data_IF_868924519662
#
_entry.id   IF_868924519662
#
_cell.length_a   1.000
_cell.length_b   1.000
_cell.length_c   1.000
_cell.angle_alpha   90.00
_cell.angle_beta   90.00
_cell.angle_gamma   90.00
#
_symmetry.space_group_name_H-M   'P 1'
#
loop_
_entity.id
_entity.type
_entity.pdbx_description
1 polymer ?
#
# COMPACT_ATOMS: atom_id res chain seq x y z
N UNK A 1 -26.67 6.04 -46.83
CA UNK A 1 -27.27 6.21 -46.12
C UNK A 1 -26.66 5.64 -44.66
N UNK A 2 -26.10 6.66 -43.95
CA UNK A 2 -25.57 6.37 -42.88
C UNK A 2 -24.30 5.43 -42.47
N UNK A 3 -23.04 6.14 -42.36
CA UNK A 3 -21.80 5.43 -41.32
C UNK A 3 -22.50 5.22 -40.04
N UNK A 4 -21.56 4.06 -39.70
CA UNK A 4 -21.53 4.14 -38.41
C UNK A 4 -20.37 3.91 -37.50
N UNK A 5 -19.77 5.03 -36.95
CA UNK A 5 -18.40 5.19 -36.38
C UNK A 5 -18.00 4.02 -35.36
N UNK A 6 -16.73 3.54 -35.46
CA UNK A 6 -15.98 2.60 -34.35
C UNK A 6 -15.67 2.80 -33.21
N UNK A 7 -15.92 4.17 -32.63
CA UNK A 7 -15.83 4.97 -31.61
C UNK A 7 -16.50 4.98 -30.51
N UNK A 8 -17.03 3.77 -30.23
CA UNK A 8 -18.25 3.61 -29.15
C UNK A 8 -17.73 2.17 -28.08
N UNK A 9 -17.07 3.06 -26.54
CA UNK A 9 -17.19 1.86 -25.79
C UNK A 9 -15.36 2.15 -24.91
N UNK A 10 -14.73 2.36 -25.22
CA UNK A 10 -13.17 2.96 -24.13
C UNK A 10 -12.83 3.93 -23.50
N UNK A 11 -13.21 3.38 -22.74
CA UNK A 11 -13.25 4.80 -21.37
C UNK A 11 -11.89 4.95 -21.35
N UNK A 12 -11.25 6.23 -21.05
CA UNK A 12 -10.03 6.23 -20.49
C UNK A 12 -9.24 5.96 -19.38
N UNK A 13 -8.39 5.71 -18.94
CA UNK A 13 -7.34 5.82 -17.88
C UNK A 13 -7.70 6.89 -17.00
N UNK A 14 -8.04 8.48 -17.34
CA UNK A 14 -8.35 9.53 -16.74
C UNK A 14 -9.88 9.37 -16.45
N UNK A 15 -10.80 8.80 -16.95
CA UNK A 15 -11.98 8.96 -16.96
C UNK A 15 -12.47 7.94 -15.58
N UNK A 16 -11.30 6.92 -15.71
CA UNK A 16 -11.11 5.84 -14.32
C UNK A 16 -10.81 6.62 -13.40
N UNK A 17 -10.16 7.05 -13.64
CA UNK A 17 -9.31 7.91 -12.14
C UNK A 17 -10.17 9.03 -11.91
N UNK A 18 -11.49 9.00 -12.02
CA UNK A 18 -12.55 10.06 -12.31
C UNK A 18 -13.68 9.85 -11.46
N UNK A 19 -13.62 8.36 -11.78
CA UNK A 19 -15.21 7.98 -11.41
C UNK A 19 -15.51 7.84 -9.83
N UNK A 20 -16.42 8.37 -9.71
CA UNK A 20 -16.74 8.02 -7.85
C UNK A 20 -17.35 5.82 -7.75
N UNK A 21 -17.48 5.79 -6.44
CA UNK A 21 -17.22 4.13 -5.97
C UNK A 21 -18.92 3.35 -7.13
N UNK A 22 -19.35 4.25 -7.25
CA UNK A 22 -20.97 3.83 -7.63
C UNK A 22 -20.86 3.54 -8.94
N UNK A 23 -20.13 4.68 -9.62
CA UNK A 23 -20.11 4.33 -11.07
C UNK A 23 -18.66 3.95 -11.62
N UNK A 24 -17.77 3.30 -10.79
CA UNK A 24 -17.11 2.45 -10.55
C UNK A 24 -18.00 1.14 -10.74
N UNK A 25 -18.58 0.77 -9.53
CA UNK A 25 -19.28 -0.40 -9.28
C UNK A 25 -20.35 -0.58 -10.53
N UNK A 26 -20.89 -0.04 -11.24
CA UNK A 26 -21.56 0.33 -12.45
C UNK A 26 -21.13 -0.36 -13.07
N UNK A 27 -19.76 0.55 -13.68
CA UNK A 27 -19.00 0.27 -15.18
C UNK A 27 -18.41 -1.01 -14.70
N UNK A 28 -18.40 -1.68 -13.88
CA UNK A 28 -17.76 -3.32 -13.69
C UNK A 28 -18.88 -3.70 -13.75
N UNK A 29 -19.97 -3.67 -13.06
CA UNK A 29 -20.93 -4.59 -12.97
C UNK A 29 -21.92 -4.97 -14.98
N UNK A 30 -21.47 -3.61 -15.59
CA UNK A 30 -21.85 -3.50 -16.85
C UNK A 30 -21.14 -4.26 -17.41
N UNK A 31 -19.43 -4.54 -17.49
CA UNK A 31 -18.54 -5.21 -17.87
C UNK A 31 -18.56 -6.57 -17.70
N UNK A 32 -18.86 -7.35 -16.53
CA UNK A 32 -19.22 -8.56 -16.03
C UNK A 32 -20.41 -9.35 -16.85
N UNK A 33 -21.73 -8.42 -16.82
CA UNK A 33 -22.53 -9.06 -17.99
C UNK A 33 -22.21 -8.99 -19.27
N UNK A 34 -21.35 -8.14 -19.53
CA UNK A 34 -20.92 -8.20 -21.23
C UNK A 34 -19.92 -9.60 -21.42
N UNK A 35 -19.26 -9.92 -20.77
CA UNK A 35 -18.76 -10.90 -20.67
C UNK A 35 -18.83 -12.57 -20.04
N UNK A 36 -20.33 -12.53 -19.59
CA UNK A 36 -21.03 -13.64 -19.34
C UNK A 36 -20.40 -14.35 -18.31
N UNK A 37 -19.87 -14.12 -16.99
CA UNK A 37 -18.83 -14.39 -15.94
C UNK A 37 -19.67 -14.59 -14.87
N UNK A 38 -20.87 -14.38 -14.93
CA UNK A 38 -21.82 -14.28 -13.86
C UNK A 38 -23.21 -15.51 -14.25
N UNK A 39 -22.55 -16.74 -13.79
CA UNK A 39 -23.40 -18.18 -13.63
C UNK A 39 -22.24 -19.04 -12.63
N UNK A 40 -22.88 -19.80 -11.96
CA UNK A 40 -24.33 -20.15 -10.94
C UNK A 40 -24.43 -20.03 -9.40
N UNK A 41 -25.53 -19.75 -9.36
CA UNK A 41 -25.84 -19.19 -7.84
C UNK A 41 -26.53 -17.91 -7.81
N UNK A 42 -26.96 -17.26 -8.69
CA UNK A 42 -28.61 -16.32 -8.06
C UNK A 42 -29.58 -16.15 -8.98
N UNK A 43 -30.33 -16.86 -8.57
CA UNK A 43 -31.91 -16.36 -9.10
C UNK A 43 -32.04 -14.87 -8.45
N UNK A 44 -32.62 -14.55 -9.79
CA UNK A 44 -33.09 -12.75 -9.43
C UNK A 44 -34.64 -12.78 -8.61
N UNK A 45 -34.62 -11.72 -7.26
CA UNK A 45 -35.73 -11.92 -6.87
C UNK A 45 -36.82 -11.48 -7.35
N UNK A 46 -38.10 -12.09 -7.12
CA UNK A 46 -39.68 -11.97 -8.11
C UNK A 46 -40.25 -10.51 -7.10
N UNK A 47 -41.20 -9.97 -7.44
CA UNK A 47 -41.86 -8.82 -7.36
C UNK A 47 -42.83 -9.50 -6.12
N UNK A 48 -43.14 -10.68 -5.98
CA UNK A 48 -43.68 -11.04 -4.48
C UNK A 48 -42.86 -10.96 -3.49
N UNK A 49 -41.83 -11.78 -3.83
CA UNK A 49 -41.03 -11.18 -2.50
C UNK A 49 -40.36 -10.02 -1.76
N UNK A 50 -41.08 -8.72 -2.36
CA UNK A 50 -41.13 -7.86 -1.91
C UNK A 50 -42.17 -7.33 -1.36
N UNK A 51 -43.32 -7.86 -1.45
CA UNK A 51 -44.78 -7.28 -0.56
C UNK A 51 -44.88 -8.15 0.43
N UNK A 52 -44.15 -9.25 1.17
CA UNK A 52 -44.26 -9.65 2.48
C UNK A 52 -43.36 -9.53 3.80
N UNK A 53 -42.76 -7.96 3.37
CA UNK A 53 -42.12 -7.71 4.21
C UNK A 53 -42.31 -6.30 5.00
N UNK A 54 -43.85 -6.30 5.22
CA UNK A 54 -44.61 -5.25 5.79
C UNK A 54 -45.68 -5.64 7.11
N UNK A 55 -45.02 -4.26 7.80
CA UNK A 55 -45.87 -4.54 9.09
C UNK A 55 -44.64 -4.92 9.85
N UNK A 56 -44.33 -4.20 11.39
CA UNK A 56 -44.07 -3.15 11.87
C UNK A 56 -43.30 -2.89 12.60
N UNK A 57 -42.62 -1.09 12.49
CA UNK A 57 -41.69 -0.46 13.05
C UNK A 57 -42.08 0.48 13.74
N UNK A 58 -41.63 1.33 14.94
CA UNK A 58 -41.84 2.31 15.42
C UNK A 58 -41.25 3.25 14.76
N UNK A 59 -41.62 4.32 14.89
CA UNK A 59 -41.19 5.55 14.13
C UNK A 59 -39.91 6.43 15.27
N UNK A 60 -38.70 5.86 14.57
CA UNK A 60 -37.82 7.01 14.48
C UNK A 60 -36.48 6.36 14.48
N UNK A 61 -36.07 6.15 12.89
CA UNK A 61 -35.10 6.14 11.91
C UNK A 61 -35.22 6.13 10.60
N UNK A 62 -35.47 6.83 9.82
CA UNK A 62 -35.91 6.86 8.85
C UNK A 62 -34.42 7.49 8.14
N UNK A 63 -33.59 6.70 7.03
CA UNK A 63 -32.58 6.87 6.39
C UNK A 63 -31.64 8.15 6.48
N UNK A 64 -30.54 7.84 7.25
CA UNK A 64 -29.44 8.70 7.71
C UNK A 64 -28.71 9.74 6.25
N UNK A 65 -29.06 8.21 5.08
CA UNK A 65 -28.57 9.54 3.93
C UNK A 65 -29.46 10.37 3.51
N UNK A 66 -30.92 10.16 3.44
CA UNK A 66 -31.46 11.32 3.01
C UNK A 66 -31.67 11.96 4.40
N UNK A 67 -31.39 11.96 5.55
CA UNK A 67 -31.14 12.96 6.47
C UNK A 67 -29.99 13.63 6.26
N UNK A 68 -28.99 13.46 5.92
CA UNK A 68 -27.55 14.33 5.52
C UNK A 68 -28.20 14.73 4.41
N UNK A 69 -28.47 14.39 3.37
CA UNK A 69 -28.85 15.33 1.72
C UNK A 69 -29.77 16.15 1.88
N UNK A 70 -30.60 15.88 3.13
CA UNK A 70 -32.00 17.11 3.10
C UNK A 70 -30.98 18.10 3.95
N UNK A 71 -29.94 18.00 4.92
CA UNK A 71 -29.24 19.29 5.83
C UNK A 71 -27.83 19.64 4.96
N UNK A 72 -27.49 18.69 4.73
CA UNK A 72 -26.10 19.35 3.64
C UNK A 72 -25.73 19.39 2.16
N UNK A 73 -27.09 18.76 1.63
CA UNK A 73 -27.07 18.66 0.14
C UNK A 73 -26.58 17.96 -0.22
N UNK A 74 -25.52 17.64 -1.66
CA UNK A 74 -24.24 17.35 -1.76
C UNK A 74 -23.02 17.70 -1.50
N UNK A 75 -22.70 18.79 -0.37
CA UNK A 75 -20.99 18.42 -0.10
C UNK A 75 -20.97 17.69 0.99
N UNK A 76 -21.04 16.67 1.15
CA UNK A 76 -20.77 15.91 1.63
C UNK A 76 -20.46 14.76 1.69
N UNK A 77 -19.47 14.25 2.12
CA UNK A 77 -18.91 12.58 2.07
C UNK A 77 -18.67 11.78 3.37
N UNK A 78 -18.81 10.05 3.55
CA UNK A 78 -18.14 10.00 4.75
C UNK A 78 -17.67 8.36 4.28
N UNK A 79 -16.61 8.32 5.25
CA UNK A 79 -15.52 6.99 4.98
C UNK A 79 -15.09 6.34 6.60
N UNK A 80 -15.75 4.97 5.98
CA UNK A 80 -15.10 4.28 7.38
C UNK A 80 -13.98 3.78 7.72
N UNK A 81 -13.21 4.27 8.65
CA UNK A 81 -11.88 4.48 8.71
C UNK A 81 -11.46 3.10 9.25
N UNK A 82 -12.46 2.12 10.32
CA UNK A 82 -12.11 0.89 11.03
C UNK A 82 -13.54 0.12 11.44
N UNK A 83 -14.06 -0.94 11.65
CA UNK A 83 -14.54 -1.44 12.02
C UNK A 83 -14.26 -2.95 12.77
N UNK A 84 -14.60 -3.56 13.59
CA UNK A 84 -14.59 -4.73 14.65
C UNK A 84 -15.71 -5.31 15.17
N UNK A 85 -15.98 -6.33 14.73
CA UNK A 85 -16.83 -7.36 14.92
C UNK A 85 -16.42 -8.46 15.83
N UNK A 86 -17.12 -8.40 17.26
CA UNK A 86 -17.35 -9.29 18.15
C UNK A 86 -18.00 -9.88 18.83
N UNK A 87 -18.07 -11.55 19.67
CA UNK A 87 -19.51 -11.54 20.22
C UNK A 87 -20.67 -10.85 20.91
N UNK A 88 -21.53 -10.62 19.74
CA UNK A 88 -22.81 -9.47 20.47
C UNK A 88 -22.76 -8.29 19.32
N UNK A 89 -22.11 -7.65 18.83
CA UNK A 89 -21.80 -6.80 18.27
C UNK A 89 -21.04 -6.22 17.15
N UNK A 90 -21.30 -4.94 16.52
CA UNK A 90 -20.28 -4.68 15.53
C UNK A 90 -20.25 -3.13 15.80
N UNK A 91 -18.67 -2.36 16.13
CA UNK A 91 -18.59 -1.14 16.07
C UNK A 91 -17.68 -0.90 15.16
N UNK A 92 -18.03 0.50 14.60
CA UNK A 92 -17.38 1.42 13.16
C UNK A 92 -16.96 2.33 13.73
N UNK A 93 -15.91 3.01 12.86
CA UNK A 93 -15.56 4.40 13.04
C UNK A 93 -15.75 5.29 11.92
N UNK A 94 -16.34 6.42 11.49
CA UNK A 94 -16.82 6.59 10.62
C UNK A 94 -16.45 8.19 10.52
N UNK A 95 -15.88 8.53 9.55
CA UNK A 95 -15.31 10.17 9.53
C UNK A 95 -16.67 10.59 8.30
N UNK A 96 -16.85 11.79 9.11
CA UNK A 96 -18.25 12.43 8.02
C UNK A 96 -17.66 13.83 7.77
N UNK A 97 -17.45 14.49 6.24
CA UNK A 97 -16.49 15.34 6.02
C UNK A 97 -18.15 15.65 5.42
N UNK A 98 -18.21 17.54 5.78
CA UNK A 98 -19.11 18.10 4.95
C UNK A 98 -18.75 19.62 4.77
N UNK A 99 -18.33 19.99 3.72
CA UNK A 99 -17.38 21.38 3.12
C UNK A 99 -16.55 21.29 2.92
N UNK A 100 -15.63 20.45 3.78
CA UNK A 100 -14.24 20.39 4.02
C UNK A 100 -14.16 20.61 5.33
N UNK A 101 -15.30 20.31 6.65
CA UNK A 101 -15.07 19.98 7.89
C UNK A 101 -15.52 18.61 8.45
N UNK A 102 -14.32 18.12 8.63
CA UNK A 102 -14.73 16.90 9.26
C UNK A 102 -14.80 16.21 10.34
N UNK A 103 -15.57 15.12 11.08
CA UNK A 103 -16.07 14.96 12.29
C UNK A 103 -15.73 13.25 12.39
N UNK A 104 -15.25 12.53 13.26
CA UNK A 104 -15.16 11.57 13.61
C UNK A 104 -15.85 10.99 14.61
N UNK A 105 -16.59 9.86 14.61
CA UNK A 105 -17.18 9.24 15.87
C UNK A 105 -17.33 7.41 15.88
N UNK A 106 -16.85 6.75 17.02
CA UNK A 106 -17.67 5.72 16.92
C UNK A 106 -19.11 5.47 16.44
N UNK A 107 -19.72 4.66 16.44
CA UNK A 107 -20.92 3.72 16.29
C UNK A 107 -21.08 2.42 16.28
N UNK A 108 -21.80 2.02 16.91
CA UNK A 108 -22.01 0.53 17.36
C UNK A 108 -23.79 -0.04 16.78
N UNK A 109 -23.73 -1.47 17.03
CA UNK A 109 -25.17 -2.59 17.12
C UNK A 109 -25.09 -3.36 17.17
N UNK A 110 -25.76 -4.43 18.25
CA UNK A 110 -26.21 -5.35 17.93
C UNK A 110 -26.48 -6.18 16.93
N UNK A 111 -25.71 -7.29 16.60
CA UNK A 111 -25.67 -8.45 15.65
C UNK A 111 -26.42 -9.66 15.84
N UNK A 112 -27.70 -9.17 15.60
CA UNK A 112 -28.62 -10.68 15.44
C UNK A 112 -28.82 -11.30 14.49
N UNK A 113 -27.57 -12.01 14.18
CA UNK A 113 -27.44 -13.11 13.43
C UNK A 113 -27.17 -12.46 11.94
N UNK A 114 -27.47 -11.24 11.51
CA UNK A 114 -26.82 -10.61 10.89
C UNK A 114 -25.78 -9.58 10.83
N UNK A 115 -24.20 -9.59 10.48
CA UNK A 115 -23.27 -8.58 11.04
C UNK A 115 -23.43 -8.21 9.66
N UNK A 116 -23.67 -8.27 8.29
CA UNK A 116 -24.04 -7.12 7.87
C UNK A 116 -25.17 -5.92 7.92
N UNK A 117 -26.10 -6.29 8.05
CA UNK A 117 -26.61 -5.26 8.79
C UNK A 117 -26.52 -4.64 9.92
N UNK A 118 -25.59 -4.98 10.64
CA UNK A 118 -25.30 -4.70 12.03
C UNK A 118 -24.41 -3.99 11.66
N UNK A 119 -23.29 -3.90 10.60
CA UNK A 119 -22.66 -3.12 10.30
C UNK A 119 -23.06 -2.27 9.63
N UNK A 120 -24.43 -2.02 8.81
CA UNK A 120 -25.00 -0.76 7.92
C UNK A 120 -25.52 0.10 9.67
N UNK A 121 -25.92 -0.47 10.71
CA UNK A 121 -26.46 0.32 11.65
C UNK A 121 -25.64 0.63 12.63
N UNK A 122 -24.36 -0.05 12.63
CA UNK A 122 -23.14 0.85 13.19
C UNK A 122 -22.99 2.03 12.86
N UNK A 123 -22.42 2.13 11.33
CA UNK A 123 -22.14 3.32 10.46
C UNK A 123 -23.29 4.34 10.41
N UNK A 124 -24.78 4.42 10.22
CA UNK A 124 -25.66 5.02 10.48
C UNK A 124 -25.56 5.40 11.85
N UNK A 125 -25.49 5.02 12.94
CA UNK A 125 -25.32 5.60 14.24
C UNK A 125 -23.70 6.46 14.38
N UNK A 126 -22.85 6.01 13.77
CA UNK A 126 -21.73 6.84 13.52
C UNK A 126 -21.95 8.41 12.61
N UNK A 127 -23.00 8.31 11.85
CA UNK A 127 -22.97 8.99 10.80
C UNK A 127 -24.13 10.06 11.39
N UNK A 128 -24.96 9.77 12.26
CA UNK A 128 -25.92 10.75 13.29
C UNK A 128 -24.87 11.47 14.53
N UNK A 129 -24.43 10.58 14.76
CA UNK A 129 -23.20 11.29 15.82
C UNK A 129 -22.89 12.35 15.29
N UNK A 130 -21.72 12.36 14.09
CA UNK A 130 -21.06 13.11 13.35
C UNK A 130 -21.83 14.11 12.99
N UNK A 131 -22.93 14.05 12.41
CA UNK A 131 -24.16 14.96 11.87
C UNK A 131 -24.61 15.73 13.24
N UNK A 132 -24.97 15.62 13.97
CA UNK A 132 -25.42 16.10 15.58
C UNK A 132 -24.35 17.08 15.99
N UNK A 133 -22.60 16.62 16.07
CA UNK A 133 -21.63 17.31 16.16
C UNK A 133 -21.82 18.42 15.51
N UNK A 134 -21.69 18.77 14.23
CA UNK A 134 -21.40 19.53 12.78
C UNK A 134 -22.92 20.37 12.91
N UNK A 135 -23.86 20.00 13.92
CA UNK A 135 -25.03 20.82 13.95
C UNK A 135 -24.92 22.01 15.15
N UNK A 136 -24.18 21.68 16.43
CA UNK A 136 -23.76 22.59 17.37
C UNK A 136 -23.07 23.70 16.92
N UNK A 137 -21.93 23.35 15.79
CA UNK A 137 -21.48 24.26 15.43
C UNK A 137 -21.80 25.85 14.75
N UNK A 138 -23.03 25.24 14.26
CA UNK A 138 -23.73 26.17 13.23
C UNK A 138 -24.73 27.24 13.88
N UNK A 139 -24.89 26.51 15.18
CA UNK A 139 -25.43 27.68 16.44
C UNK A 139 -24.65 28.85 16.96
N UNK A 140 -23.37 28.20 17.11
CA UNK A 140 -22.64 29.78 17.41
C UNK A 140 -21.70 30.29 16.76
N UNK A 141 -22.35 29.94 15.14
CA UNK A 141 -21.31 31.64 14.53
C UNK A 141 -22.40 31.97 13.70
N UNK A 142 -24.20 32.15 14.56
CA UNK A 142 -24.80 32.95 14.06
C UNK A 142 -24.75 34.25 15.27
N UNK A 143 -24.03 34.18 16.36
CA UNK A 143 -23.90 34.96 17.14
C UNK A 143 -22.80 35.91 17.06
N UNK A 144 -21.33 35.42 16.19
CA UNK A 144 -20.15 36.09 15.76
C UNK A 144 -20.12 36.87 14.53
N UNK A 145 -21.06 37.46 13.98
CA UNK A 145 -21.20 37.61 12.82
C UNK A 145 -21.17 39.08 12.66
N UNK A 146 -21.26 39.80 14.03
CA UNK A 146 -21.14 41.15 14.14
C UNK A 146 -20.18 42.10 14.26
N UNK A 147 -18.71 41.49 14.13
CA UNK A 147 -17.68 42.35 14.51
C UNK A 147 -16.50 42.16 13.20
N UNK A 148 -16.18 43.03 12.42
CA UNK A 148 -15.11 42.96 12.23
C UNK A 148 -14.62 42.35 10.77
N UNK A 149 -14.84 43.06 9.67
CA UNK A 149 -13.77 42.54 8.60
C UNK A 149 -12.29 42.89 8.87
N UNK A 150 -11.64 41.88 8.28
CA UNK A 150 -9.91 41.19 8.03
C UNK A 150 -10.06 40.38 6.77
N UNK A 151 -8.94 40.82 6.27
CA UNK A 151 -8.51 40.26 4.54
C UNK A 151 -8.55 38.69 4.16
N UNK A 152 -8.65 38.68 3.03
CA UNK A 152 -8.09 37.43 2.78
C UNK A 152 -7.46 35.89 2.81
N UNK A 153 -7.81 34.96 3.07
CA UNK A 153 -6.46 33.93 3.70
C UNK A 153 -5.59 33.93 2.59
N UNK A 154 -4.28 34.14 3.12
CA UNK A 154 -2.68 33.90 2.99
C UNK A 154 -2.59 32.35 2.65
N UNK A 155 -2.06 32.17 1.77
CA UNK A 155 -0.99 30.99 2.10
C UNK A 155 -0.84 29.91 3.15
N UNK A 156 -0.99 28.94 2.91
CA UNK A 156 -0.78 27.75 4.41
C UNK A 156 0.32 28.13 4.62
N UNK A 157 0.99 28.28 5.90
CA UNK A 157 2.06 28.53 6.54
C UNK A 157 3.24 27.80 5.54
N UNK A 158 4.50 28.55 5.19
CA UNK A 158 5.76 27.84 4.61
C UNK A 158 6.12 27.63 6.12
N UNK A 159 6.73 26.32 6.69
CA UNK A 159 7.58 26.06 7.43
C UNK A 159 8.82 26.99 7.10
N UNK A 160 9.23 27.82 8.26
CA UNK A 160 10.64 28.31 8.34
C UNK A 160 12.00 27.17 7.68
N UNK A 161 12.97 27.31 7.59
CA UNK A 161 13.87 25.85 7.22
C UNK A 161 14.61 26.57 8.84
N UNK A 162 14.53 25.02 9.28
CA UNK A 162 15.23 25.17 10.37
C UNK A 162 16.59 25.32 10.48
N UNK A 163 17.39 26.31 10.82
CA UNK A 163 18.83 26.50 10.99
C UNK A 163 19.55 25.49 11.59
N UNK A 164 20.57 24.86 10.92
CA UNK A 164 21.65 23.90 11.43
C UNK A 164 21.93 23.75 12.72
N UNK A 165 21.41 23.15 13.61
CA UNK A 165 21.51 23.15 14.79
C UNK A 165 20.61 23.01 15.79
N UNK A 166 19.22 23.56 15.12
CA UNK A 166 17.94 23.46 16.24
C UNK A 166 17.52 22.02 16.10
N UNK A 167 17.55 21.66 17.26
CA UNK A 167 16.41 20.52 17.55
C UNK A 167 15.56 20.16 16.77
N UNK A 168 15.27 19.22 15.71
CA UNK A 168 13.52 18.99 14.47
C UNK A 168 12.91 18.99 15.67
N UNK A 169 11.91 19.66 15.87
CA UNK A 169 10.47 19.94 16.61
C UNK A 169 9.70 18.44 16.26
N UNK A 170 9.08 18.04 17.16
CA UNK A 170 8.74 16.67 17.59
C UNK A 170 6.99 16.37 16.51
N UNK A 171 6.52 17.95 16.12
CA UNK A 171 4.99 17.73 15.32
C UNK A 171 6.00 17.56 14.39
N UNK A 172 6.96 17.98 13.66
CA UNK A 172 7.24 18.26 12.59
C UNK A 172 7.75 16.92 12.02
N UNK A 173 8.21 15.85 13.08
CA UNK A 173 8.88 14.74 12.94
C UNK A 173 7.55 13.66 12.78
N UNK A 174 6.67 13.71 13.73
CA UNK A 174 5.36 12.87 13.57
C UNK A 174 4.61 13.09 12.52
N UNK A 175 4.28 14.54 11.66
CA UNK A 175 3.54 14.73 10.36
C UNK A 175 5.07 13.92 9.58
N UNK A 176 6.11 13.78 8.71
CA UNK A 176 6.51 13.06 8.08
C UNK A 176 6.82 11.86 8.14
N UNK A 177 6.76 11.58 9.31
CA UNK A 177 6.62 9.72 9.77
C UNK A 177 5.38 9.28 9.46
N UNK A 178 4.30 9.87 9.48
CA UNK A 178 2.98 9.69 8.90
C UNK A 178 2.71 9.74 7.72
N UNK A 179 3.24 10.81 7.05
CA UNK A 179 3.19 10.90 5.78
C UNK A 179 3.89 10.08 4.95
N UNK A 180 5.07 9.87 5.56
CA UNK A 180 5.86 8.50 5.15
C UNK A 180 5.62 6.87 5.27
N UNK A 181 4.90 7.00 6.36
CA UNK A 181 3.50 5.76 6.62
C UNK A 181 2.46 5.53 5.23
N UNK A 182 1.47 6.69 5.19
CA UNK A 182 0.55 6.71 4.36
C UNK A 182 0.97 6.69 2.90
N UNK A 183 2.55 7.28 2.69
CA UNK A 183 2.74 6.99 1.52
C UNK A 183 3.28 5.68 0.92
N UNK A 184 3.59 4.66 1.44
CA UNK A 184 3.69 3.16 1.62
C UNK A 184 2.36 2.67 1.42
N UNK A 185 1.63 2.95 2.26
CA UNK A 185 0.28 2.71 1.89
C UNK A 185 -0.79 3.04 0.87
N UNK A 186 -0.10 4.54 0.20
CA UNK A 186 -0.86 4.51 -1.24
C UNK A 186 0.46 3.99 -1.96
N UNK A 187 0.86 3.08 -1.86
CA UNK A 187 2.21 2.71 -3.36
C UNK A 187 1.56 0.85 -3.14
N UNK A 188 1.31 0.77 -1.99
CA UNK A 188 0.37 -0.93 -1.99
C UNK A 188 -0.82 -0.82 -3.09
N UNK A 189 -1.98 0.19 -2.20
CA UNK A 189 -3.11 0.60 -2.66
C UNK A 189 -2.61 0.50 -4.41
N UNK A 190 -2.10 1.32 -4.92
CA UNK A 190 -2.08 1.36 -6.71
C UNK A 190 -1.13 0.08 -7.06
N UNK A 191 -0.65 -1.28 -6.40
CA UNK A 191 0.22 -2.50 -7.15
C UNK A 191 -0.99 -2.99 -6.92
N UNK A 192 -1.60 -3.22 -5.97
CA UNK A 192 -2.82 -4.30 -5.35
C UNK A 192 -4.20 -4.10 -6.24
N UNK A 193 -4.70 -2.68 -6.64
CA UNK A 193 -5.60 -2.43 -7.40
C UNK A 193 -5.40 -2.66 -8.92
N UNK A 194 -3.90 -2.28 -9.41
CA UNK A 194 -3.39 -2.26 -10.57
C UNK A 194 -2.99 -4.24 -11.69
N UNK A 195 -2.61 -4.63 -10.37
CA UNK A 195 -1.94 -6.30 -10.32
C UNK A 195 -2.91 -6.43 -11.05
N UNK A 196 -2.53 -7.67 -12.30
CA UNK A 196 -3.57 -8.56 -13.15
C UNK A 196 -3.20 -10.10 -12.31
N UNK A 197 -1.65 -10.43 -11.54
CA UNK A 197 -1.80 -11.49 -11.10
C UNK A 197 -2.57 -11.77 -9.62
N UNK A 198 -3.32 -12.49 -9.38
CA UNK A 198 -4.08 -12.49 -7.99
C UNK A 198 -2.84 -13.46 -6.78
N UNK A 199 -1.63 -13.74 -7.33
CA UNK A 199 -0.74 -13.37 -6.10
C UNK A 199 -0.38 -12.19 -5.25
N UNK A 200 -0.46 -11.39 -6.38
CA UNK A 200 0.18 -10.04 -6.53
C UNK A 200 -1.14 -9.10 -5.25
N UNK A 201 -2.57 -9.51 -6.21
CA UNK A 201 -3.80 -8.92 -5.80
C UNK A 201 -3.94 -9.00 -4.48
N UNK A 202 -4.42 -10.26 -4.55
CA UNK A 202 -5.62 -11.13 -3.65
C UNK A 202 -4.50 -11.59 -1.97
N UNK A 203 -3.60 -12.27 -2.50
CA UNK A 203 -2.11 -12.62 -1.34
C UNK A 203 -1.73 -11.13 -1.58
N UNK A 204 -1.66 -10.08 -1.97
CA UNK A 204 -0.50 -9.01 -1.51
C UNK A 204 0.92 -9.67 -1.62
N UNK A 205 1.31 -10.98 -2.34
CA UNK A 205 2.97 -11.12 -2.54
C UNK A 205 3.35 -9.56 -3.26
N UNK A 206 3.55 -8.72 -2.46
CA UNK A 206 4.12 -6.95 -2.91
C UNK A 206 4.72 -6.49 -1.42
N UNK A 207 5.87 -5.96 -2.12
CA UNK A 207 6.52 -5.46 -0.65
C UNK A 207 7.30 -3.91 -1.03
N UNK A 208 6.42 -2.89 -0.64
CA UNK A 208 7.05 -1.42 -0.98
C UNK A 208 8.19 -0.83 0.20
N UNK A 209 8.66 -0.23 0.05
CA UNK A 209 9.84 0.35 0.63
C UNK A 209 10.17 1.94 0.17
N UNK A 210 10.65 2.77 1.31
CA UNK A 210 11.07 4.34 1.07
C UNK A 210 12.20 4.08 1.82
N UNK A 211 13.48 4.52 1.20
CA UNK A 211 14.90 4.91 1.89
C UNK A 211 15.43 5.91 2.08
N UNK A 212 16.19 6.40 3.36
CA UNK A 212 17.51 7.39 2.52
C UNK A 212 17.75 7.28 2.05
N UNK A 213 18.66 8.00 1.56
CA UNK A 213 20.13 8.21 0.31
C UNK A 213 21.05 6.84 0.54
N UNK A 214 20.99 6.66 1.42
CA UNK A 214 21.73 5.59 2.08
C UNK A 214 21.40 3.94 2.13
N UNK A 215 20.26 4.02 1.16
CA UNK A 215 19.73 2.77 1.35
C UNK A 215 18.66 2.30 2.45
N UNK A 216 18.89 2.55 3.29
CA UNK A 216 18.33 2.43 4.86
C UNK A 216 16.96 2.78 5.00
N UNK A 217 15.89 1.28 4.95
CA UNK A 217 14.74 1.71 5.10
C UNK A 217 14.30 2.93 5.99
N UNK A 218 13.23 3.67 5.75
CA UNK A 218 12.55 4.14 6.54
C UNK A 218 11.65 3.67 6.93
N UNK A 219 10.19 3.19 5.90
CA UNK A 219 9.21 2.64 5.82
C UNK A 219 9.20 1.39 4.77
N UNK A 220 8.62 0.21 5.34
CA UNK A 220 8.40 -0.70 4.20
C UNK A 220 8.32 -2.00 5.20
N UNK A 221 7.99 -3.06 4.71
CA UNK A 221 7.73 -4.54 4.74
C UNK A 221 8.55 -5.64 5.01
N UNK A 222 9.52 -4.85 4.36
CA UNK A 222 10.86 -6.12 4.21
C UNK A 222 12.04 -5.11 4.61
N UNK A 223 13.41 -6.26 4.85
CA UNK A 223 14.36 -5.96 5.09
C UNK A 223 14.89 -4.98 3.92
N UNK A 224 15.75 -3.56 3.60
CA UNK A 224 16.30 -3.12 2.85
C UNK A 224 17.83 -3.57 2.22
N UNK A 225 17.57 -3.66 1.04
CA UNK A 225 18.35 -4.41 0.09
C UNK A 225 18.78 -3.42 -0.93
N UNK A 226 18.48 -1.93 -0.99
CA UNK A 226 19.31 -0.98 -1.71
C UNK A 226 20.42 -1.30 -1.45
N UNK A 227 20.95 -0.83 -0.31
CA UNK A 227 22.55 -0.91 0.18
C UNK A 227 23.55 -1.73 -0.73
N UNK A 228 22.91 -3.15 -0.58
CA UNK A 228 23.74 -4.46 -0.93
C UNK A 228 23.52 -4.55 -2.82
N UNK A 229 22.27 -3.98 -3.13
CA UNK A 229 22.25 -3.22 -4.39
C UNK A 229 23.24 -2.47 -5.29
N UNK A 230 23.07 -1.56 -4.16
CA UNK A 230 24.17 -0.11 -4.82
C UNK A 230 25.35 -0.34 -4.73
N UNK A 231 26.09 -1.21 -3.64
CA UNK A 231 27.80 -1.86 -3.53
C UNK A 231 27.92 -2.80 -4.65
N UNK A 232 26.59 -3.63 -5.04
CA UNK A 232 26.99 -4.38 -6.46
C UNK A 232 27.14 -4.30 -7.71
N UNK A 233 26.62 -2.91 -7.95
CA UNK A 233 26.46 -2.10 -9.17
C UNK A 233 26.55 -0.69 -8.94
N UNK A 234 27.37 0.14 -9.13
CA UNK A 234 27.80 1.15 -9.27
C UNK A 234 27.00 2.16 -10.63
N UNK A 235 25.89 2.19 -10.17
CA UNK A 235 24.87 2.75 -10.97
C UNK A 235 25.29 4.66 -11.45
N UNK A 236 25.61 5.43 -11.88
CA UNK A 236 25.34 6.81 -12.68
C UNK A 236 23.84 6.64 -12.39
N UNK A 237 23.02 7.30 -11.42
CA UNK A 237 22.07 7.55 -11.19
C UNK A 237 21.63 9.06 -11.61
N UNK A 238 20.04 8.96 -12.53
CA UNK A 238 19.88 10.22 -13.00
C UNK A 238 17.96 10.05 -12.75
N UNK A 239 17.41 11.70 -12.60
CA UNK A 239 16.36 11.89 -12.55
C UNK A 239 15.60 10.89 -13.64
N UNK A 240 14.21 10.37 -12.89
CA UNK A 240 13.92 9.19 -14.14
C UNK A 240 14.36 7.96 -14.26
N UNK A 241 15.69 7.28 -13.85
CA UNK A 241 16.21 5.99 -13.98
C UNK A 241 15.46 5.24 -13.64
N UNK A 242 14.89 4.21 -13.80
CA UNK A 242 14.36 2.82 -13.17
C UNK A 242 15.20 1.97 -13.22
N UNK A 243 15.41 1.34 -12.10
CA UNK A 243 16.42 -0.04 -12.04
C UNK A 243 15.26 -1.64 -11.65
N UNK A 244 15.68 -2.34 -12.93
CA UNK A 244 14.83 -3.68 -12.46
C UNK A 244 16.18 -5.10 -12.46
N UNK A 245 15.68 -5.86 -11.44
CA UNK A 245 16.62 -6.73 -11.27
C UNK A 245 15.55 -8.05 -10.59
N UNK A 246 15.85 -9.39 -10.64
CA UNK A 246 15.16 -10.56 -10.11
C UNK A 246 16.13 -11.55 -9.43
N UNK A 247 17.55 -11.32 -9.39
CA UNK A 247 18.57 -11.72 -9.31
C UNK A 247 19.37 -12.14 -7.73
N UNK A 248 18.87 -13.27 -6.95
CA UNK A 248 18.60 -13.79 -6.01
C UNK A 248 20.08 -13.54 -4.93
N UNK A 249 21.38 -13.47 -6.11
CA UNK A 249 22.38 -13.35 -5.45
C UNK A 249 23.32 -11.90 -5.92
N UNK A 250 22.35 -10.97 -6.39
CA UNK A 250 23.18 -9.81 -6.89
C UNK A 250 22.19 -9.20 -5.69
N UNK A 251 20.63 -8.86 -5.43
CA UNK A 251 20.47 -8.33 -4.26
C UNK A 251 20.79 -8.85 -2.75
N UNK A 252 21.54 -9.55 -2.40
CA UNK A 252 21.82 -9.90 -0.85
C UNK A 252 20.67 -10.74 -0.63
N UNK A 253 20.18 -11.35 -1.45
CA UNK A 253 18.95 -12.80 -1.05
C UNK A 253 18.05 -12.15 -0.85
N UNK A 254 17.53 -10.25 -0.90
CA UNK A 254 16.38 -9.66 -0.74
C UNK A 254 14.93 -10.52 -1.20
N UNK A 255 15.48 -11.01 -2.13
CA UNK A 255 13.81 -11.93 -3.08
C UNK A 255 14.78 -13.15 -2.48
N UNK A 256 13.75 -14.42 -2.68
CA UNK A 256 14.45 -15.77 -2.18
C UNK A 256 14.54 -16.66 -3.91
N UNK A 257 13.60 -15.91 -4.47
CA UNK A 257 13.97 -16.88 -6.21
C UNK A 257 13.69 -15.67 -7.03
N UNK A 258 13.92 -15.96 -8.31
CA UNK A 258 13.59 -15.09 -9.58
C UNK A 258 11.94 -14.92 -10.05
N UNK A 259 11.50 -15.48 -9.70
CA UNK A 259 10.11 -14.56 -10.03
C UNK A 259 9.63 -13.26 -9.12
N UNK A 260 10.47 -12.63 -8.01
CA UNK A 260 10.40 -11.94 -7.35
C UNK A 260 10.85 -10.28 -8.01
N UNK A 261 10.85 -9.52 -8.76
CA UNK A 261 11.09 -8.97 -10.01
C UNK A 261 10.91 -7.76 -8.86
N UNK A 262 12.16 -6.95 -8.75
CA UNK A 262 12.62 -5.72 -7.70
C UNK A 262 12.35 -4.73 -8.81
N UNK A 263 11.61 -3.47 -8.41
CA UNK A 263 12.25 -2.31 -9.15
C UNK A 263 12.61 -1.20 -8.38
N UNK A 264 13.64 -0.26 -8.48
CA UNK A 264 14.18 0.67 -7.77
C UNK A 264 13.95 2.27 -8.27
N UNK A 265 13.52 2.86 -7.87
CA UNK A 265 13.43 4.31 -8.45
C UNK A 265 14.65 5.42 -7.71
N UNK A 266 15.49 6.00 -7.73
CA UNK A 266 16.14 6.87 -7.38
C UNK A 266 15.50 7.72 -7.38
N UNK A 267 15.34 8.54 -5.80
CA UNK A 267 14.16 9.67 -5.46
C UNK A 267 15.06 11.35 -5.76
N UNK A 268 14.82 11.93 -6.66
CA UNK A 268 15.71 13.02 -6.57
C UNK A 268 15.07 14.29 -5.83
N UNK A 269 15.76 15.29 -5.20
CA UNK A 269 14.91 16.78 -5.11
C UNK A 269 16.57 17.62 -5.34
N UNK A 270 15.93 18.87 -5.90
CA UNK A 270 17.44 20.15 -6.11
C UNK A 270 18.60 19.19 -6.78
N UNK A 271 18.66 18.51 -7.78
CA UNK A 271 19.34 17.70 -8.38
C UNK A 271 19.87 16.56 -7.36
N UNK A 272 20.01 16.50 -6.09
CA UNK A 272 20.92 15.67 -5.26
C UNK A 272 19.68 14.34 -5.09
N UNK A 273 20.43 12.85 -4.73
CA UNK A 273 19.26 11.63 -4.32
C UNK A 273 18.73 12.15 -2.94
N UNK A 274 17.62 12.08 -2.57
CA UNK A 274 16.87 12.42 -1.44
C UNK A 274 16.62 10.89 -0.52
N UNK A 275 16.98 10.04 -1.52
CA UNK A 275 16.39 8.37 -0.87
C UNK A 275 16.20 7.65 -2.32
N UNK A 276 15.26 6.75 -1.81
CA UNK A 276 14.69 5.19 -2.99
C UNK A 276 13.30 5.05 -2.61
N UNK A 277 12.86 4.97 -3.51
CA UNK A 277 11.20 3.86 -3.50
C UNK A 277 11.63 3.07 -4.50
N UNK A 278 11.36 2.26 -3.64
CA UNK A 278 11.53 0.45 -4.06
C UNK A 278 10.37 -0.91 -3.69
N UNK A 279 9.74 -1.55 -4.94
CA UNK A 279 8.87 -2.13 -4.27
C UNK A 279 9.16 -3.72 -5.27
N UNK A 280 8.75 -4.95 -5.06
CA UNK A 280 8.78 -5.83 -5.87
C UNK A 280 7.58 -6.41 -5.25
N UNK A 281 7.36 -7.46 -6.52
CA UNK A 281 6.07 -8.46 -6.54
C UNK A 281 6.24 -10.01 -7.31
N UNK A 282 5.45 -10.83 -7.25
CA UNK A 282 5.54 -12.02 -7.89
C UNK A 282 5.01 -12.55 -8.98
N UNK A 283 5.75 -12.72 -9.62
CA UNK A 283 5.64 -13.43 -11.21
C UNK A 283 5.28 -14.64 -11.24
N UNK A 284 4.32 -14.73 -11.46
CA UNK A 284 3.78 -16.22 -11.96
C UNK A 284 5.08 -17.43 -12.62
N UNK A 285 5.32 -16.76 -13.78
CA UNK A 285 5.82 -17.36 -14.76
C UNK A 285 7.16 -16.54 -15.40
N UNK A 286 8.36 -16.62 -15.01
CA UNK A 286 9.48 -15.96 -15.59
C UNK A 286 10.35 -17.23 -16.87
N UNK A 287 9.80 -17.87 -17.50
CA UNK A 287 10.30 -18.68 -18.58
C UNK A 287 11.18 -20.24 -17.64
N UNK A 288 11.11 -20.63 -17.03
CA UNK A 288 11.80 -21.67 -16.45
C UNK A 288 11.23 -23.14 -17.19
N UNK A 289 11.48 -24.07 -16.57
CA UNK A 289 10.96 -25.06 -17.81
C UNK A 289 9.53 -25.86 -17.49
N UNK A 290 8.77 -24.89 -16.74
CA UNK A 290 7.54 -25.34 -16.45
C UNK A 290 6.94 -24.25 -15.88
N UNK A 291 5.43 -24.26 -16.44
CA UNK A 291 4.47 -23.00 -16.20
C UNK A 291 3.78 -22.68 -15.19
N UNK A 292 4.96 -22.51 -14.03
CA UNK A 292 4.96 -22.45 -12.34
C UNK A 292 5.80 -21.71 -11.90
N UNK A 293 5.83 -20.81 -11.20
CA UNK A 293 7.21 -20.21 -10.38
C UNK A 293 8.17 -20.81 -10.31
N UNK A 294 7.94 -22.21 -9.48
CA UNK A 294 9.00 -22.02 -8.71
C UNK A 294 9.43 -23.64 -9.15
N UNK A 295 10.46 -24.17 -10.01
CA UNK A 295 10.44 -25.43 -10.45
C UNK A 295 10.91 -26.46 -9.74
N UNK A 296 10.55 -27.01 -9.11
CA UNK A 296 11.09 -28.14 -8.13
C UNK A 296 12.27 -29.06 -8.41
N UNK A 297 12.26 -29.53 -9.73
CA UNK A 297 13.25 -30.22 -10.61
C UNK A 297 14.35 -29.63 -11.30
N UNK A 298 14.62 -28.10 -10.99
CA UNK A 298 16.00 -27.56 -10.93
C UNK A 298 16.71 -27.71 -10.29
N UNK A 299 17.81 -28.04 -10.94
CA UNK A 299 19.13 -28.63 -9.94
C UNK A 299 20.31 -27.36 -10.33
N UNK A 300 19.82 -26.11 -11.04
CA UNK A 300 20.74 -24.98 -11.08
C UNK A 300 19.49 -23.72 -11.43
N UNK A 301 20.12 -22.74 -11.12
CA UNK A 301 19.41 -21.65 -11.13
C UNK A 301 19.31 -20.87 -12.59
N UNK A 302 20.42 -21.63 -13.72
CA UNK A 302 20.30 -21.53 -14.77
C UNK A 302 19.06 -22.21 -15.57
N UNK A 303 18.20 -23.03 -14.92
CA UNK A 303 17.34 -23.82 -15.04
C UNK A 303 15.53 -23.46 -14.33
N UNK A 304 15.86 -22.17 -13.83
CA UNK A 304 14.91 -21.43 -12.92
C UNK A 304 13.92 -20.83 -14.06
N UNK A 305 14.33 -20.07 -14.33
CA UNK A 305 13.97 -18.76 -15.66
C UNK A 305 15.06 -18.19 -15.86
N UNK A 306 14.48 -16.86 -16.34
CA UNK A 306 15.06 -15.60 -16.87
C UNK A 306 15.41 -15.08 -15.88
N UNK A 307 17.24 -14.78 -15.10
CA UNK A 307 17.62 -14.33 -14.22
C UNK A 307 17.85 -12.74 -14.76
N UNK A 308 17.95 -11.68 -14.21
CA UNK A 308 17.69 -10.19 -14.92
C UNK A 308 18.74 -9.43 -13.70
N UNK A 309 19.56 -9.49 -13.94
CA UNK A 309 20.87 -8.95 -13.28
C UNK A 309 20.50 -7.31 -12.87
N UNK A 310 20.85 -6.41 -12.30
CA UNK A 310 20.44 -4.80 -11.95
C UNK A 310 20.68 -4.17 -13.71
N UNK A 311 19.78 -3.93 -13.94
CA UNK A 311 19.80 -3.05 -15.18
C UNK A 311 19.06 -1.75 -15.04
N UNK A 312 19.27 -0.49 -16.10
CA UNK A 312 18.13 0.11 -16.24
C UNK A 312 16.81 -0.09 -16.84
N UNK A 313 16.49 -0.38 -16.74
CA UNK A 313 14.72 -0.01 -17.56
C UNK A 313 14.33 1.03 -17.68
N UNK A 314 14.56 1.99 -16.97
CA UNK A 314 14.50 3.25 -17.85
C UNK A 314 15.74 4.26 -18.03
N UNK A 315 15.95 5.10 -18.45
CA UNK A 315 17.21 5.87 -18.40
C UNK A 315 17.33 7.30 -19.01
N UNK A 316 16.86 7.61 -17.79
CA UNK A 316 16.08 9.19 -17.74
C UNK A 316 15.21 9.23 -18.50
N UNK A 317 14.07 8.58 -17.66
CA UNK A 317 12.52 8.21 -18.35
C UNK A 317 12.18 8.27 -19.54
N UNK A 318 13.47 7.12 -20.49
CA UNK A 318 13.39 6.63 -21.68
C UNK A 318 13.57 5.16 -21.68
N UNK A 319 12.35 4.28 -21.54
CA UNK A 319 12.06 2.92 -21.58
C UNK A 319 13.55 2.19 -22.74
N UNK A 320 14.17 1.05 -21.38
CA UNK A 320 14.45 0.43 -22.48
C UNK A 320 13.78 -0.82 -22.99
N UNK A 321 13.83 -0.28 -24.62
CA UNK A 321 12.41 -0.88 -25.07
C UNK A 321 13.56 -2.93 -25.26
N UNK A 322 14.58 -2.71 -26.01
CA UNK A 322 15.22 -4.04 -26.00
C UNK A 322 15.38 -4.43 -24.83
N UNK A 323 15.68 -4.36 -23.68
CA UNK A 323 15.61 -4.86 -22.16
C UNK A 323 14.12 -6.07 -21.84
N UNK A 324 13.25 -4.83 -22.36
CA UNK A 324 11.36 -4.97 -21.88
C UNK A 324 11.33 -6.11 -22.99
N UNK A 325 11.28 -6.03 -23.96
CA UNK A 325 11.29 -7.32 -25.67
C UNK A 325 11.87 -8.65 -25.00
N UNK A 326 13.36 -8.60 -24.68
CA UNK A 326 14.11 -9.54 -24.00
C UNK A 326 13.35 -10.29 -23.12
N UNK A 327 13.09 -9.48 -21.73
CA UNK A 327 12.23 -10.14 -20.87
C UNK A 327 11.19 -10.58 -21.00
N UNK A 328 9.90 -10.24 -22.15
CA UNK A 328 8.23 -10.40 -22.59
C UNK A 328 8.98 -11.57 -23.13
N UNK A 329 10.13 -11.94 -24.34
CA UNK A 329 10.25 -12.96 -24.98
C UNK A 329 10.50 -14.21 -23.98
N UNK A 330 10.95 -14.30 -23.18
CA UNK A 330 11.14 -15.05 -21.77
C UNK A 330 10.10 -15.88 -21.21
N UNK A 331 9.26 -14.91 -20.98
CA UNK A 331 7.70 -15.29 -20.51
C UNK A 331 6.84 -16.12 -21.17
N UNK A 332 5.94 -17.04 -20.65
CA UNK A 332 4.98 -17.73 -21.01
C UNK A 332 3.31 -16.73 -21.36
N UNK A 333 3.21 -15.15 -20.07
CA UNK A 333 2.33 -14.69 -20.27
C UNK A 333 2.90 -13.24 -19.96
N UNK A 334 3.40 -12.74 -21.37
CA UNK A 334 4.33 -11.43 -21.27
C UNK A 334 3.30 -10.24 -21.27
N UNK A 335 1.91 -10.16 -21.43
CA UNK A 335 1.33 -9.08 -21.35
C UNK A 335 0.82 -9.06 -20.10
N UNK A 336 0.73 -10.57 -18.99
CA UNK A 336 0.18 -9.89 -17.62
C UNK A 336 2.03 -9.02 -17.34
N UNK A 337 2.54 -10.15 -17.32
CA UNK A 337 4.23 -9.39 -16.46
C UNK A 337 4.39 -8.25 -16.94
N UNK A 338 4.44 -7.87 -17.99
CA UNK A 338 4.12 -6.29 -18.42
C UNK A 338 3.29 -5.50 -17.91
N UNK A 339 1.87 -5.95 -17.81
CA UNK A 339 0.52 -5.31 -16.85
C UNK A 339 1.40 -5.11 -14.98
N UNK A 340 1.93 -6.27 -14.58
CA UNK A 340 2.05 -6.35 -13.00
C UNK A 340 3.74 -5.17 -13.57
N UNK A 341 4.67 -5.95 -13.93
CA UNK A 341 5.90 -4.67 -14.21
C UNK A 341 5.73 -3.04 -13.99
N UNK A 342 4.35 -2.98 -14.80
CA UNK A 342 4.18 -1.65 -14.92
C UNK A 342 3.26 -1.23 -13.10
N UNK A 343 2.49 -1.96 -13.21
CA UNK A 343 1.66 -1.93 -11.71
C UNK A 343 2.95 -1.77 -10.35
N UNK A 344 4.12 -2.70 -10.17
CA UNK A 344 5.57 -1.99 -9.45
C UNK A 344 5.71 -1.26 -9.69
N UNK A 345 5.94 -0.62 -11.03
CA UNK A 345 6.95 1.20 -11.06
C UNK A 345 6.02 1.93 -10.86
N UNK A 346 4.26 2.22 -11.46
CA UNK A 346 3.63 2.72 -10.43
C UNK A 346 3.04 3.11 -9.35
N UNK A 347 3.44 2.11 -8.39
CA UNK A 347 4.04 2.04 -7.37
C UNK A 347 4.74 2.77 -6.59
N UNK A 348 6.05 2.50 -7.07
CA UNK A 348 7.53 3.03 -6.66
C UNK A 348 7.14 4.68 -7.04
N UNK A 349 6.35 4.76 -8.21
CA UNK A 349 6.32 6.46 -8.79
C UNK A 349 5.70 7.13 -7.69
N UNK A 350 4.76 6.53 -6.99
CA UNK A 350 3.56 7.39 -5.98
C UNK A 350 4.59 7.58 -4.81
N UNK A 351 5.50 6.48 -4.36
CA UNK A 351 6.31 6.84 -3.14
C UNK A 351 7.39 7.82 -3.23
N UNK A 352 8.21 8.13 -4.68
CA UNK A 352 8.50 8.89 -5.65
C UNK A 352 8.22 10.41 -5.38
N UNK A 353 7.09 10.44 -5.90
CA UNK A 353 5.87 11.66 -6.06
C UNK A 353 5.78 12.23 -4.42
N UNK A 354 5.30 11.46 -2.99
CA UNK A 354 5.30 11.20 -1.63
C UNK A 354 6.62 12.19 -1.42
N UNK A 355 7.81 11.32 -1.58
CA UNK A 355 8.87 11.67 -0.89
C UNK A 355 9.03 13.12 -1.16
N UNK A 356 9.35 13.76 -2.79
CA UNK A 356 9.19 14.89 -3.36
C UNK A 356 8.64 16.29 -2.52
N UNK A 357 6.98 15.98 -2.53
CA UNK A 357 6.21 16.77 -1.93
C UNK A 357 6.56 17.12 -0.11
N UNK A 358 6.87 15.84 0.39
CA UNK A 358 7.19 16.03 1.61
C UNK A 358 9.10 16.98 1.39
N UNK A 359 9.95 16.60 0.80
CA UNK A 359 11.34 17.94 0.26
C UNK A 359 10.91 19.01 0.40
N UNK A 360 9.68 19.16 -0.42
CA UNK A 360 9.42 20.27 -1.27
C UNK A 360 8.81 21.17 -0.02
N UNK A 361 7.78 20.57 0.91
CA UNK A 361 7.23 21.20 1.98
C UNK A 361 8.10 21.60 3.29
N UNK A 362 9.08 20.45 3.52
CA UNK A 362 9.48 20.86 4.83
C UNK A 362 11.43 21.18 4.73
N UNK A 363 11.52 21.13 3.61
CA UNK A 363 12.58 21.12 3.04
C UNK A 363 13.66 19.95 3.09
N UNK A 364 15.00 19.81 2.44
CA UNK A 364 15.24 18.52 2.32
C UNK A 364 16.37 18.04 3.58
N UNK A 365 17.05 19.11 4.40
CA UNK A 365 17.46 18.67 5.17
C UNK A 365 16.86 18.14 6.46
N UNK A 366 15.55 18.68 6.27
CA UNK A 366 14.71 18.72 7.43
C UNK A 366 14.12 17.15 7.39
N UNK A 367 14.13 16.81 6.16
CA UNK A 367 14.02 15.55 5.76
C UNK A 367 14.79 14.60 5.91
N UNK A 368 15.97 15.17 5.79
CA UNK A 368 17.24 14.21 5.94
C UNK A 368 16.79 14.04 7.81
N UNK A 369 17.38 14.74 8.13
CA UNK A 369 17.34 15.30 9.95
C UNK A 369 16.24 14.09 10.64
N UNK A 370 14.79 14.07 9.90
CA UNK A 370 13.92 13.04 10.55
C UNK A 370 14.09 11.96 9.95
N UNK A 371 14.63 11.35 8.84
CA UNK A 371 15.01 9.86 8.27
C UNK A 371 16.16 9.46 9.31
N UNK A 372 16.85 10.27 9.80
CA UNK A 372 18.03 9.59 10.41
C UNK A 372 17.20 9.52 12.59
N UNK A 373 16.57 10.73 12.47
CA UNK A 373 16.26 10.82 14.15
C UNK A 373 15.20 9.39 14.01
N UNK A 374 13.93 8.89 13.05
CA UNK A 374 13.31 7.87 12.64
C UNK A 374 14.15 6.64 12.97
N UNK A 375 15.25 6.57 12.36
CA UNK A 375 16.84 5.28 12.59
C UNK A 375 16.89 4.96 13.98
N UNK A 376 17.32 5.99 14.25
CA UNK A 376 18.21 6.20 15.55
C UNK A 376 16.70 5.44 16.75
N UNK A 377 15.37 5.99 16.64
CA UNK A 377 14.34 6.10 17.35
C UNK A 377 14.05 4.15 17.58
N UNK A 378 14.37 3.39 16.06
CA UNK A 378 13.85 2.01 15.68
C UNK A 378 14.94 1.71 16.43
N UNK A 379 15.97 1.54 16.10
CA UNK A 379 17.42 1.06 16.85
C UNK A 379 17.47 0.88 18.31
N UNK A 380 17.07 2.11 18.98
CA UNK A 380 16.64 2.14 20.63
C UNK A 380 15.68 1.41 21.38
N UNK A 381 14.68 1.39 19.85
CA UNK A 381 13.46 0.43 20.57
C UNK A 381 14.01 -1.18 20.30
N UNK A 382 14.51 -1.26 19.46
CA UNK A 382 15.13 -3.03 19.20
C UNK A 382 16.00 -2.91 20.51
N UNK A 383 17.16 -2.26 20.67
CA UNK A 383 18.05 -3.06 21.91
C UNK A 383 17.30 -3.12 23.21
N UNK A 384 16.11 -2.06 23.23
CA UNK A 384 15.09 -2.66 24.53
C UNK A 384 14.54 -3.80 24.57
N UNK A 385 14.01 -3.97 23.02
CA UNK A 385 13.24 -5.45 22.97
C UNK A 385 14.22 -6.76 23.09
N UNK A 386 15.57 -6.64 22.73
CA UNK A 386 16.73 -7.12 22.35
C UNK A 386 16.88 -7.80 24.17
N UNK A 387 17.02 -6.70 25.31
CA UNK A 387 17.41 -6.68 26.72
C UNK A 387 16.41 -7.42 27.12
N UNK A 388 14.81 -6.93 26.69
CA UNK A 388 13.95 -7.42 27.58
C UNK A 388 13.38 -8.99 27.15
N UNK A 389 13.54 -9.10 26.22
CA UNK A 389 12.76 -10.59 25.19
C UNK A 389 14.02 -11.66 24.79
N UNK A 390 15.23 -11.24 25.00
CA UNK A 390 16.55 -12.61 24.33
C UNK A 390 17.20 -12.92 25.72
N UNK A 391 17.63 -14.05 25.91
CA UNK A 391 18.14 -14.69 26.83
C UNK A 391 19.99 -14.47 27.14
N UNK A 392 20.48 -14.22 28.10
CA UNK A 392 21.69 -14.08 28.30
C UNK A 392 22.65 -15.55 27.93
N UNK A 393 22.37 -16.51 28.52
CA UNK A 393 22.94 -17.63 28.21
C UNK A 393 21.87 -18.60 26.71
N UNK A 394 23.35 -18.60 25.92
CA UNK A 394 22.75 -19.51 24.80
C UNK A 394 21.65 -20.76 24.90
N UNK A 395 20.72 -20.52 24.05
CA UNK A 395 19.51 -21.37 23.91
C UNK A 395 19.27 -22.17 22.38
N UNK A 396 19.63 -23.22 22.06
CA UNK A 396 19.29 -23.86 20.88
C UNK A 396 17.83 -24.60 20.39
N UNK A 397 17.54 -24.38 19.46
CA UNK A 397 16.08 -24.96 18.86
C UNK A 397 16.97 -25.88 17.52
N UNK A 398 16.39 -26.88 17.09
CA UNK A 398 16.53 -27.53 15.58
C UNK A 398 15.73 -27.67 15.31
N UNK A 399 15.18 -27.82 13.74
CA UNK A 399 13.88 -28.25 13.08
C UNK A 399 14.05 -29.12 11.94
N UNK A 400 13.65 -29.55 10.97
CA UNK A 400 14.15 -29.97 10.11
C UNK A 400 12.91 -29.46 8.83
N UNK A 401 13.65 -29.41 7.30
CA UNK A 401 12.70 -29.58 6.52
C UNK A 401 12.95 -30.57 5.86
N UNK A 402 11.28 -31.26 5.49
CA UNK A 402 11.86 -32.79 5.13
C UNK A 402 12.09 -32.82 3.59
N UNK A 403 12.14 -32.38 2.60
CA UNK A 403 12.92 -32.49 1.33
C UNK A 403 13.21 -31.10 0.70
N UNK A 404 13.92 -31.59 -0.54
CA UNK A 404 13.50 -30.60 -1.53
C UNK A 404 13.07 -31.09 -2.59
N UNK A 405 12.18 -31.94 -2.79
CA UNK A 405 11.47 -32.45 -3.77
C UNK A 405 12.26 -33.16 -4.79
N UNK A 406 13.51 -33.65 -4.88
CA UNK A 406 13.99 -34.64 -5.58
C UNK A 406 14.86 -35.65 -4.85
N UNK A 407 14.34 -35.78 -3.59
CA UNK A 407 14.72 -37.16 -2.78
C UNK A 407 16.23 -36.62 -1.68
N UNK A 408 16.54 -35.36 -1.86
CA UNK A 408 17.76 -35.07 -0.91
C UNK A 408 16.54 -34.55 0.83
N UNK A 409 17.24 -34.76 1.42
CA UNK A 409 16.96 -34.30 3.20
C UNK A 409 16.73 -35.29 3.88
N UNK A 410 16.07 -35.34 4.86
CA UNK A 410 15.60 -34.17 5.25
C UNK A 410 16.49 -32.92 5.88
N UNK A 411 16.83 -31.55 5.80
CA UNK A 411 17.67 -30.70 6.09
C UNK A 411 17.44 -29.99 7.52
N UNK A 412 18.18 -30.31 8.31
CA UNK A 412 18.34 -29.65 9.72
C UNK A 412 18.58 -28.05 9.86
N UNK A 413 17.56 -27.79 10.35
CA UNK A 413 17.61 -26.46 10.92
C UNK A 413 17.95 -25.66 12.24
N UNK A 414 19.35 -25.36 12.69
CA UNK A 414 19.79 -25.19 13.99
C UNK A 414 20.26 -23.71 13.98
N UNK A 415 19.26 -22.98 15.03
CA UNK A 415 19.34 -21.71 15.41
C UNK A 415 19.53 -21.99 17.11
N UNK A 416 20.72 -21.17 17.67
CA UNK A 416 21.13 -20.69 18.82
C UNK A 416 21.08 -19.20 18.96
N UNK A 417 20.25 -18.72 19.85
CA UNK A 417 20.47 -17.25 20.55
C UNK A 417 20.82 -17.15 21.29
N UNK A 418 21.04 -15.93 21.87
CA UNK A 418 21.61 -15.57 22.76
C UNK A 418 21.75 -13.66 22.68
N UNK A 419 22.10 -13.08 24.03
CA UNK A 419 22.69 -11.76 23.94
C UNK A 419 23.62 -11.32 24.99
N UNK A 420 24.57 -10.63 24.43
CA UNK A 420 25.42 -9.71 25.23
C UNK A 420 25.28 -8.24 25.21
N UNK A 421 24.49 -8.18 26.33
CA UNK A 421 24.49 -6.33 26.51
C UNK A 421 22.96 -6.31 25.94
N UNK A 422 22.85 -5.26 24.91
CA UNK A 422 22.14 -4.76 23.75
C UNK A 422 22.26 -5.34 22.67
N UNK A 423 22.93 -6.38 22.58
CA UNK A 423 23.27 -7.11 20.97
C UNK A 423 23.22 -8.45 21.38
N UNK A 424 22.33 -9.04 20.19
CA UNK A 424 21.99 -10.12 19.79
C UNK A 424 22.28 -10.77 19.04
N UNK A 425 22.64 -12.20 19.08
CA UNK A 425 23.27 -13.23 18.26
C UNK A 425 22.55 -14.34 17.94
N UNK A 426 22.66 -14.72 16.56
CA UNK A 426 21.86 -15.84 15.82
C UNK A 426 22.82 -16.17 15.36
N UNK A 427 23.02 -17.62 16.01
CA UNK A 427 24.06 -18.64 15.43
C UNK A 427 23.43 -20.20 15.10
N UNK A 428 23.33 -20.22 13.44
CA UNK A 428 23.16 -21.06 12.36
C UNK A 428 24.16 -22.61 12.54
N UNK A 429 24.85 -22.38 13.16
CA UNK A 429 26.56 -23.06 13.27
C UNK A 429 25.31 -24.67 13.66
N UNK A 430 25.73 -26.33 12.69
CA UNK A 430 25.46 -26.90 12.41
C UNK A 430 23.82 -27.36 11.94
N UNK A 431 23.69 -26.11 11.12
CA UNK A 431 22.32 -26.04 10.23
C UNK A 431 23.63 -27.15 8.79
N UNK A 432 22.45 -28.14 8.29
CA UNK A 432 22.82 -29.08 6.99
C UNK A 432 23.35 -28.24 5.71
#
# INVERSE_FOLDING_TARGET
MNEQNPERGRISLDDLLKANKAQFDKVFSSQMNEAGLLSADHRPATAADLETASITASADVRDVTANLNARFGGGWSSEVLEHKSERGGVTVLVKLTVDGVSKMQFGSARANGDTGKALQRATDDALAKCAAMLADETSVAAEAKTATQRSSPDAAPTAQPVASGDKLDTVTLDLIENSLRNARHEMDAVLFRSAMLPVIREQHDGYPMITDPKGRMIVGDFGSYVPAMLKAQNFDLEPGDVILQNDPYKCGGAVSHINDWIILVPVFFDGDVVGFTSMFGHMMDVGGPVPRSMPTAATSIFGEGLRIPPIKLYERGVLNQAALDLIMNNTRTPEVNYSNLMAILAGCRVGEKRVVELCSRFGADIYSHACEALLERTEKAMRQLIVQNLPTEPQSFEDYVDDDGCGNGPFKMKLTVWREGEHAYFDWTGTA
#
